data_IF_419489636969
#
_entry.id   IF_419489636969
#
_cell.length_a   1.000
_cell.length_b   1.000
_cell.length_c   1.000
_cell.angle_alpha   90.00
_cell.angle_beta   90.00
_cell.angle_gamma   90.00
#
_symmetry.space_group_name_H-M   'P 1'
#
loop_
_entity.id
_entity.type
_entity.pdbx_description
1 polymer ?
#
# COMPACT_ATOMS: atom_id res chain seq x y z
N UNK A 1 -9.14 -3.01 -21.44
CA UNK A 1 -9.10 -2.43 -20.00
C UNK A 1 -9.85 -3.45 -19.32
N UNK A 2 -9.40 -3.89 -17.93
CA UNK A 2 -10.43 -4.46 -17.01
C UNK A 2 -11.10 -3.62 -16.35
N UNK A 3 -12.16 -4.08 -15.77
CA UNK A 3 -13.37 -3.00 -15.21
C UNK A 3 -13.56 -3.26 -13.54
N UNK A 4 -13.67 -2.69 -12.73
CA UNK A 4 -14.35 -3.45 -11.27
C UNK A 4 -15.84 -3.75 -11.18
N UNK A 5 -16.29 -4.30 -10.06
CA UNK A 5 -17.63 -4.40 -10.06
C UNK A 5 -18.69 -3.10 -10.26
N UNK A 6 -17.24 -2.02 -9.58
CA UNK A 6 -17.99 -0.28 -9.28
C UNK A 6 -18.06 0.25 -10.56
N UNK A 7 -17.54 -0.48 -11.51
CA UNK A 7 -17.42 0.77 -12.94
C UNK A 7 -18.65 1.38 -13.02
N UNK A 8 -19.45 0.94 -13.24
CA UNK A 8 -20.88 1.79 -13.76
C UNK A 8 -21.68 2.54 -12.77
N UNK A 9 -21.13 2.23 -11.02
CA UNK A 9 -21.28 3.26 -10.20
C UNK A 9 -20.01 4.75 -10.43
N UNK A 10 -19.03 4.33 -11.10
CA UNK A 10 -18.24 5.07 -11.17
C UNK A 10 -18.43 6.25 -12.56
N UNK A 11 -18.96 5.20 -14.26
CA UNK A 11 -19.61 6.15 -14.58
C UNK A 11 -20.85 7.40 -14.60
N UNK A 12 -21.78 6.32 -13.68
CA UNK A 12 -23.24 6.81 -13.41
C UNK A 12 -22.60 8.19 -12.20
N UNK A 13 -21.50 8.42 -11.64
CA UNK A 13 -21.25 9.58 -10.72
C UNK A 13 -20.15 10.42 -11.03
N UNK A 14 -20.34 10.19 -12.25
CA UNK A 14 -19.23 11.19 -13.42
C UNK A 14 -17.85 10.99 -12.93
N UNK A 15 -16.98 9.84 -12.51
CA UNK A 15 -15.98 9.81 -12.10
C UNK A 15 -15.24 10.36 -13.38
N UNK A 16 -14.01 10.38 -13.46
CA UNK A 16 -13.01 11.22 -14.39
C UNK A 16 -12.12 9.33 -14.15
N UNK A 17 -12.11 8.68 -15.31
CA UNK A 17 -12.00 7.33 -15.59
C UNK A 17 -10.29 7.43 -16.43
N UNK A 18 -9.41 6.29 -16.00
CA UNK A 18 -8.34 6.55 -16.33
C UNK A 18 -7.70 5.18 -16.49
N UNK A 19 -6.70 5.01 -16.99
CA UNK A 19 -5.88 3.25 -17.26
C UNK A 19 -4.61 3.74 -16.41
N UNK A 20 -5.34 2.69 -15.46
CA UNK A 20 -4.30 2.31 -13.98
C UNK A 20 -3.80 0.71 -14.05
N UNK A 21 -2.66 0.86 -14.52
CA UNK A 21 -2.22 -0.60 -14.62
C UNK A 21 -2.99 -1.83 -15.28
N UNK A 22 -3.60 -1.64 -16.46
CA UNK A 22 -4.87 -2.16 -17.92
C UNK A 22 -5.72 -2.61 -16.91
N UNK A 23 -6.38 -1.33 -15.97
CA UNK A 23 -7.97 -1.62 -15.66
C UNK A 23 -8.07 0.10 -15.72
N UNK A 24 -9.76 -0.14 -16.08
CA UNK A 24 -9.92 1.42 -16.15
C UNK A 24 -10.78 2.08 -14.51
N UNK A 25 -9.91 2.75 -14.37
CA UNK A 25 -10.52 3.13 -12.53
C UNK A 25 -10.93 4.60 -12.55
N UNK A 26 -11.54 5.45 -11.42
CA UNK A 26 -11.32 6.51 -11.17
C UNK A 26 -10.91 7.15 -10.70
N UNK A 27 -9.90 8.50 -11.40
CA UNK A 27 -9.35 9.16 -10.95
C UNK A 27 -9.61 10.31 -9.85
N UNK A 28 -10.70 10.69 -10.20
CA UNK A 28 -11.32 11.84 -9.11
C UNK A 28 -13.12 11.76 -9.61
N UNK A 29 -13.66 12.26 -8.35
CA UNK A 29 -15.34 12.70 -8.95
C UNK A 29 -15.65 13.96 -8.77
N UNK A 30 -14.26 14.82 -9.68
CA UNK A 30 -14.46 16.65 -9.59
C UNK A 30 -13.11 16.79 -9.15
N UNK A 31 -12.52 16.66 -7.82
CA UNK A 31 -11.78 17.49 -7.32
C UNK A 31 -10.74 16.59 -6.58
N UNK A 32 -9.53 16.25 -7.05
CA UNK A 32 -9.01 15.51 -6.36
C UNK A 32 -8.64 16.21 -4.78
N UNK A 33 -8.06 17.72 -4.99
CA UNK A 33 -8.06 18.30 -3.88
C UNK A 33 -8.67 17.81 -2.57
N UNK A 34 -10.37 18.27 -2.83
CA UNK A 34 -11.47 18.27 -2.44
C UNK A 34 -11.85 16.86 -1.63
N UNK A 35 -11.66 15.73 -2.51
CA UNK A 35 -11.65 14.30 -2.20
C UNK A 35 -10.57 14.24 -0.99
N UNK A 36 -9.51 14.31 -1.12
CA UNK A 36 -8.65 14.57 -0.42
C UNK A 36 -8.53 14.92 1.04
N UNK A 37 -9.39 16.35 1.30
CA UNK A 37 -9.59 17.04 2.24
C UNK A 37 -10.61 16.06 3.26
N UNK A 38 -11.73 15.80 2.26
CA UNK A 38 -12.90 15.03 3.22
C UNK A 38 -12.41 13.85 3.79
N UNK A 39 -11.34 12.86 3.28
CA UNK A 39 -10.66 11.94 3.50
C UNK A 39 -10.15 12.38 4.75
N UNK A 40 -9.60 13.50 5.09
CA UNK A 40 -8.52 13.80 6.48
C UNK A 40 -9.83 14.42 7.27
N UNK A 41 -10.71 14.95 7.14
CA UNK A 41 -11.54 15.54 7.74
C UNK A 41 -12.92 14.82 7.91
N UNK A 42 -13.38 13.80 7.19
CA UNK A 42 -14.64 13.03 7.80
C UNK A 42 -14.16 11.54 7.21
N UNK A 43 -15.12 10.77 6.76
CA UNK A 43 -14.94 9.24 6.03
C UNK A 43 -15.24 9.46 4.22
N UNK A 44 -14.25 8.59 3.42
CA UNK A 44 -14.24 8.87 2.36
C UNK A 44 -13.95 7.07 2.22
N UNK A 45 -14.59 6.87 0.86
CA UNK A 45 -14.79 5.47 0.38
C UNK A 45 -14.13 5.17 -0.73
N UNK A 46 -13.25 3.83 -1.12
CA UNK A 46 -12.50 3.71 -2.69
C UNK A 46 -12.44 2.55 -2.66
N UNK A 47 -12.30 2.54 -4.58
CA UNK A 47 -12.38 1.48 -4.72
C UNK A 47 -11.55 0.48 -5.37
N UNK A 48 -10.76 -0.39 -4.41
CA UNK A 48 -9.39 -1.02 -4.71
C UNK A 48 -9.45 -2.30 -4.87
N UNK A 49 -10.87 -2.49 -5.82
CA UNK A 49 -10.86 -4.15 -6.06
C UNK A 49 -10.32 -4.53 -7.78
N UNK A 50 -9.06 -3.60 -8.30
CA UNK A 50 -8.11 -3.95 -9.08
C UNK A 50 -6.82 -4.87 -8.33
N UNK A 51 -7.16 -4.75 -7.22
CA UNK A 51 -5.91 -5.44 -6.05
C UNK A 51 -6.71 -7.23 -6.31
N UNK A 52 -5.36 -7.71 -6.30
CA UNK A 52 -5.46 -9.46 -6.60
C UNK A 52 -5.60 -9.79 -4.84
N UNK A 53 -6.49 -10.83 -4.45
CA UNK A 53 -6.95 -11.78 -3.59
C UNK A 53 -6.21 -13.16 -4.04
N UNK A 54 -5.59 -13.47 -2.96
CA UNK A 54 -5.19 -15.01 -2.92
C UNK A 54 -5.21 -15.78 -2.12
N UNK A 55 -5.61 -16.91 -1.93
CA UNK A 55 -6.10 -17.71 -0.57
C UNK A 55 -5.15 -18.76 -0.69
N UNK A 56 -4.23 -18.82 0.45
CA UNK A 56 -3.27 -19.52 0.59
C UNK A 56 -3.59 -21.14 1.97
N UNK A 57 -3.89 -21.81 1.87
CA UNK A 57 -4.22 -23.37 2.90
C UNK A 57 -3.19 -24.24 2.25
N UNK A 58 -3.49 -25.43 3.38
CA UNK A 58 -3.03 -26.63 3.38
C UNK A 58 -2.43 -27.12 4.45
N UNK A 59 -2.12 -27.80 4.72
CA UNK A 59 -1.19 -28.61 5.96
C UNK A 59 0.47 -27.80 6.44
N UNK A 60 0.74 -27.53 4.97
CA UNK A 60 2.05 -26.92 4.84
C UNK A 60 2.28 -25.21 4.78
N UNK A 61 1.07 -24.86 4.71
CA UNK A 61 1.00 -22.95 4.32
C UNK A 61 1.85 -22.26 5.08
N UNK A 62 1.85 -22.55 6.34
CA UNK A 62 2.41 -21.75 7.72
C UNK A 62 4.03 -21.51 6.70
N UNK A 63 4.74 -23.12 6.78
CA UNK A 63 5.86 -23.26 6.70
C UNK A 63 6.35 -22.51 4.79
N UNK A 64 5.17 -22.99 4.06
CA UNK A 64 5.63 -21.85 2.79
C UNK A 64 5.29 -20.59 3.10
N UNK A 65 4.74 -20.02 3.65
CA UNK A 65 4.75 -18.65 3.78
C UNK A 65 6.27 -17.96 4.92
N UNK A 66 6.74 -18.71 5.68
CA UNK A 66 7.93 -18.72 6.26
C UNK A 66 8.92 -18.49 5.30
N UNK A 67 8.86 -19.21 4.26
CA UNK A 67 9.86 -19.39 2.92
C UNK A 67 9.77 -18.25 1.98
N UNK A 68 8.99 -17.37 1.75
CA UNK A 68 8.27 -16.94 0.62
C UNK A 68 8.38 -15.45 0.90
N UNK A 69 8.11 -15.48 2.43
CA UNK A 69 7.49 -13.82 3.03
C UNK A 69 8.79 -13.49 3.91
N UNK A 70 9.81 -11.75 3.52
CA UNK A 70 10.59 -11.18 4.36
C UNK A 70 10.29 -11.33 5.66
N UNK A 71 8.74 -11.19 5.91
CA UNK A 71 8.37 -10.71 7.50
C UNK A 71 8.22 -12.04 7.76
N UNK A 72 8.28 -12.14 9.28
CA UNK A 72 7.67 -13.40 10.14
C UNK A 72 6.36 -13.82 9.88
N UNK A 73 5.81 -14.56 9.21
CA UNK A 73 4.49 -15.54 9.63
C UNK A 73 4.28 -15.85 10.85
N UNK A 74 5.09 -15.88 11.40
CA UNK A 74 4.99 -16.86 12.61
C UNK A 74 4.58 -15.76 13.49
N UNK A 75 4.41 -14.48 13.70
CA UNK A 75 4.08 -13.25 14.55
C UNK A 75 2.71 -13.28 14.66
N UNK A 76 2.40 -13.45 13.61
CA UNK A 76 0.17 -13.53 13.53
C UNK A 76 -0.17 -14.98 13.68
N UNK A 77 -0.05 -15.18 14.96
CA UNK A 77 -0.47 -16.52 15.47
C UNK A 77 -1.94 -16.95 15.43
N UNK A 78 -3.24 -15.70 16.17
CA UNK A 78 -4.19 -15.72 16.60
C UNK A 78 -4.83 -15.60 14.93
N UNK A 79 -5.78 -16.24 14.83
CA UNK A 79 -7.27 -15.79 13.93
C UNK A 79 -7.04 -14.63 13.96
N UNK A 80 -7.53 -13.72 12.92
CA UNK A 80 -7.63 -12.46 12.61
C UNK A 80 -6.24 -11.45 12.94
N UNK A 81 -5.35 -12.03 12.91
CA UNK A 81 -3.58 -10.87 13.08
C UNK A 81 -3.39 -11.05 11.32
N UNK A 82 -2.93 -9.87 10.93
CA UNK A 82 -2.31 -9.73 9.80
C UNK A 82 -0.52 -9.03 9.76
N UNK A 83 -0.22 -9.29 8.76
CA UNK A 83 1.07 -8.87 8.45
C UNK A 83 1.14 -8.13 7.29
N UNK A 84 2.38 -7.03 7.11
CA UNK A 84 2.70 -6.23 5.87
C UNK A 84 4.00 -7.16 5.46
N UNK A 85 4.62 -7.86 4.41
CA UNK A 85 5.77 -8.20 3.98
C UNK A 85 5.86 -8.00 2.41
N UNK A 86 7.10 -8.23 1.64
CA UNK A 86 7.59 -8.36 0.85
C UNK A 86 7.52 -9.55 0.34
N UNK A 87 7.79 -9.87 -0.99
CA UNK A 87 7.86 -11.30 -2.03
C UNK A 87 9.43 -10.56 -2.44
N UNK A 88 10.22 -11.37 -2.30
CA UNK A 88 11.99 -11.20 -2.25
C UNK A 88 12.34 -11.94 -3.32
N UNK A 89 13.33 -11.90 -4.40
CA UNK A 89 14.08 -12.60 -5.08
C UNK A 89 15.26 -12.76 -4.64
N UNK A 90 15.64 -13.96 -5.33
CA UNK A 90 17.61 -14.70 -4.37
C UNK A 90 18.27 -13.26 -3.93
N UNK A 91 18.45 -12.35 -5.39
CA UNK A 91 19.15 -11.05 -4.62
C UNK A 91 18.80 -10.48 -4.05
N UNK A 92 17.47 -10.75 -3.04
CA UNK A 92 17.30 -9.71 -2.27
C UNK A 92 16.65 -8.58 -2.38
N UNK A 93 16.07 -8.40 -3.66
CA UNK A 93 15.35 -7.28 -4.41
C UNK A 93 13.64 -7.69 -4.12
N UNK A 94 12.94 -6.50 -4.26
CA UNK A 94 11.64 -6.52 -3.68
C UNK A 94 10.63 -6.74 -5.35
N UNK A 95 9.86 -8.10 -5.21
CA UNK A 95 8.93 -8.46 -6.33
C UNK A 95 7.70 -7.58 -6.28
N UNK A 96 6.93 -7.66 -5.00
CA UNK A 96 5.83 -7.03 -4.68
C UNK A 96 6.15 -6.59 -2.75
N UNK A 97 4.83 -5.91 -2.81
CA UNK A 97 4.46 -5.52 -1.13
C UNK A 97 3.25 -5.99 -1.39
N UNK A 98 3.01 -6.86 0.10
CA UNK A 98 1.57 -7.46 0.79
C UNK A 98 1.22 -7.48 1.65
N UNK A 99 -0.12 -7.98 2.21
CA UNK A 99 -0.48 -8.18 3.37
C UNK A 99 -1.11 -9.19 3.15
N UNK A 100 -0.73 -10.09 4.00
CA UNK A 100 -1.46 -11.26 5.02
C UNK A 100 -2.20 -11.55 6.00
N UNK A 101 -3.65 -11.89 5.62
CA UNK A 101 -4.08 -12.07 7.03
C UNK A 101 -4.35 -13.74 7.38
N UNK A 102 -4.24 -13.77 8.58
CA UNK A 102 -4.46 -15.39 9.09
C UNK A 102 -6.16 -15.11 9.62
N UNK A 103 -6.98 -16.06 8.46
CA UNK A 103 -8.08 -16.31 8.83
C UNK A 103 -7.91 -17.94 9.14
N UNK A 104 -8.12 -18.53 10.02
CA UNK A 104 -8.11 -20.14 10.89
C UNK A 104 -7.26 -20.51 10.40
N UNK A 105 -7.85 -21.44 9.01
CA UNK A 105 -7.07 -22.44 8.44
C UNK A 105 -6.59 -21.97 7.26
N UNK A 106 -6.55 -20.84 6.93
CA UNK A 106 -6.26 -20.53 5.68
C UNK A 106 -5.56 -18.60 5.77
N UNK A 107 -4.91 -18.74 4.94
CA UNK A 107 -4.37 -17.19 4.60
C UNK A 107 -4.43 -16.17 3.43
N UNK A 108 -5.39 -15.29 3.96
CA UNK A 108 -5.19 -14.89 2.32
C UNK A 108 -4.02 -13.12 2.23
N UNK A 109 -3.73 -13.38 0.59
CA UNK A 109 -2.83 -12.19 0.63
C UNK A 109 -3.43 -11.35 -0.36
N UNK A 110 -3.18 -10.19 -0.30
CA UNK A 110 -3.54 -8.85 -0.86
C UNK A 110 -2.06 -8.00 -1.76
N UNK A 111 -2.48 -8.28 -2.61
CA UNK A 111 -1.23 -7.80 -3.39
C UNK A 111 -1.04 -7.09 -4.68
N UNK A 112 -0.51 -6.65 -5.42
CA UNK A 112 -0.55 -5.27 -6.26
C UNK A 112 -1.00 -5.99 -7.53
N UNK A 113 -1.64 -5.31 -8.35
CA UNK A 113 -2.61 -5.30 -9.74
C UNK A 113 -1.67 -5.75 -11.03
N UNK A 114 -0.83 -4.53 -10.63
CA UNK A 114 0.39 -4.60 -11.89
C UNK A 114 1.47 -5.61 -11.59
N UNK A 115 1.39 -6.54 -10.71
CA UNK A 115 2.70 -7.61 -10.94
C UNK A 115 1.31 -9.33 -10.55
N UNK A 116 0.60 -9.13 -10.72
CA UNK A 116 -0.34 -9.97 -10.48
C UNK A 116 0.08 -11.54 -10.94
N UNK A 117 0.09 -11.41 -12.54
CA UNK A 117 0.65 -12.70 -13.18
C UNK A 117 1.93 -12.99 -12.66
N UNK A 118 2.68 -11.98 -12.46
CA UNK A 118 4.21 -12.47 -11.85
C UNK A 118 3.78 -13.36 -10.21
N UNK A 119 3.63 -13.12 -9.67
CA UNK A 119 3.05 -13.00 -8.32
C UNK A 119 2.52 -14.06 -7.96
N UNK A 120 1.20 -14.67 -9.28
CA UNK A 120 0.75 -15.98 -9.18
C UNK A 120 1.76 -17.02 -9.65
N UNK A 121 2.51 -16.54 -10.79
CA UNK A 121 3.69 -17.70 -11.08
C UNK A 121 4.82 -18.00 -10.36
N UNK A 122 4.91 -16.86 -9.70
CA UNK A 122 5.75 -17.45 -8.46
C UNK A 122 5.35 -17.78 -7.41
N UNK A 123 4.18 -18.03 -6.41
CA UNK A 123 3.92 -18.19 -5.94
C UNK A 123 3.28 -19.76 -5.56
N UNK A 124 3.00 -19.79 -6.96
CA UNK A 124 2.94 -21.23 -7.59
C UNK A 124 4.39 -22.30 -7.72
N UNK A 125 5.17 -21.89 -7.82
CA UNK A 125 6.43 -22.41 -8.31
C UNK A 125 6.70 -22.58 -7.10
N UNK A 126 6.94 -21.81 -5.77
CA UNK A 126 7.48 -21.69 -4.85
C UNK A 126 6.27 -22.90 -3.62
N UNK A 127 5.28 -22.64 -4.26
CA UNK A 127 4.41 -23.82 -3.69
C UNK A 127 4.88 -24.97 -3.90
N UNK A 128 5.49 -26.13 -5.16
CA UNK A 128 5.68 -27.02 -5.26
C UNK A 128 6.43 -28.04 -4.37
N UNK A 129 7.15 -27.85 -3.73
CA UNK A 129 7.90 -28.25 -2.39
C UNK A 129 6.96 -28.53 -1.25
N UNK A 130 5.85 -28.19 -0.66
CA UNK A 130 5.15 -28.28 0.05
C UNK A 130 3.43 -28.63 -0.41
N UNK A 131 2.75 -29.28 0.70
CA UNK A 131 1.18 -29.29 0.61
C UNK A 131 0.71 -28.54 1.08
N UNK A 132 0.44 -27.05 0.37
CA UNK A 132 0.00 -25.92 -0.08
C UNK A 132 -1.08 -26.18 -1.49
N UNK A 133 -2.38 -25.09 -1.51
CA UNK A 133 -2.88 -24.67 -2.44
C UNK A 133 -2.92 -22.94 -2.61
N UNK A 134 -2.56 -22.52 -3.47
CA UNK A 134 -2.89 -21.04 -4.07
C UNK A 134 -3.73 -20.71 -4.91
N UNK A 135 -4.93 -20.33 -4.61
CA UNK A 135 -6.09 -20.26 -5.22
C UNK A 135 -6.57 -18.38 -5.74
N UNK A 136 -6.29 -18.08 -6.89
CA UNK A 136 -6.26 -16.64 -7.04
C UNK A 136 -8.17 -16.28 -6.88
N UNK A 137 -8.64 -15.40 -5.97
CA UNK A 137 -9.72 -15.00 -5.78
C UNK A 137 -10.39 -14.35 -6.85
N UNK A 138 -10.74 -14.69 -7.74
CA UNK A 138 -11.61 -14.16 -8.81
C UNK A 138 -12.87 -13.21 -9.03
N UNK A 139 -13.57 -14.05 -8.16
CA UNK A 139 -14.92 -13.16 -7.35
C UNK A 139 -14.90 -12.63 -6.23
N UNK A 140 -13.57 -12.23 -5.54
CA UNK A 140 -13.38 -11.22 -4.67
C UNK A 140 -12.85 -9.67 -5.54
N UNK A 141 -13.37 -8.60 -4.42
CA UNK A 141 -13.01 -7.19 -4.46
C UNK A 141 -12.79 -6.93 -3.52
N UNK A 142 -12.38 -5.65 -3.40
CA UNK A 142 -12.14 -4.75 -2.29
C UNK A 142 -12.10 -3.46 -2.04
N UNK A 143 -13.23 -3.37 -0.74
CA UNK A 143 -12.95 -1.34 -0.80
C UNK A 143 -12.61 -1.33 0.64
N UNK A 144 -12.03 -0.03 0.41
CA UNK A 144 -11.41 0.78 1.52
C UNK A 144 -12.30 2.21 2.11
N UNK A 145 -12.24 2.04 2.91
CA UNK A 145 -13.14 2.88 3.90
C UNK A 145 -12.20 3.68 5.11
N UNK A 146 -11.93 4.86 4.83
CA UNK A 146 -11.20 5.76 5.68
C UNK A 146 -11.11 7.02 5.91
N UNK A 147 -10.55 7.78 7.40
CA UNK A 147 -10.92 8.38 7.90
C UNK A 147 -10.93 8.82 9.17
N UNK A 148 -10.99 10.28 9.97
CA UNK A 148 -10.52 9.86 11.17
C UNK A 148 -12.15 9.54 12.12
N UNK A 149 -13.14 9.56 11.02
CA UNK A 149 -14.92 9.92 11.88
C UNK A 149 -15.12 7.74 11.45
N UNK A 150 -14.11 7.24 10.90
CA UNK A 150 -15.07 5.49 10.67
C UNK A 150 -14.86 4.93 11.30
N UNK A 151 -14.60 4.86 12.39
CA UNK A 151 -15.07 4.53 14.16
C UNK A 151 -16.59 4.40 14.44
N UNK A 152 -16.92 5.51 14.71
CA UNK A 152 -18.21 6.48 14.88
C UNK A 152 -19.35 5.54 13.62
N UNK A 153 -18.59 6.00 12.50
CA UNK A 153 -19.48 5.82 11.41
C UNK A 153 -19.43 4.36 11.07
N UNK A 154 -18.89 3.50 11.43
CA UNK A 154 -18.91 1.61 11.80
C UNK A 154 -19.58 1.08 12.66
N UNK A 155 -19.38 2.09 14.05
CA UNK A 155 -20.41 1.38 15.19
C UNK A 155 -21.68 1.60 14.71
N UNK A 156 -22.03 3.03 14.58
CA UNK A 156 -23.47 2.64 14.19
C UNK A 156 -24.33 1.94 12.75
N UNK A 157 -23.40 1.75 11.74
CA UNK A 157 -23.89 0.72 10.21
C UNK A 157 -23.24 -0.51 10.63
N UNK A 158 -22.02 -0.80 10.99
CA UNK A 158 -21.52 -2.63 10.76
C UNK A 158 -21.39 -3.05 12.51
N UNK A 159 -21.41 -2.46 13.33
CA UNK A 159 -21.32 -2.80 14.76
C UNK A 159 -19.89 -2.75 15.37
N UNK A 160 -19.70 -3.06 16.88
CA UNK A 160 -19.00 -2.70 17.60
C UNK A 160 -17.64 -3.48 17.87
N UNK A 161 -18.11 -4.75 17.52
CA UNK A 161 -17.28 -5.62 17.11
C UNK A 161 -15.99 -5.87 16.14
N UNK A 162 -16.27 -5.28 15.05
CA UNK A 162 -15.62 -4.60 13.94
C UNK A 162 -14.60 -3.15 14.56
N UNK A 163 -15.01 -2.40 15.25
CA UNK A 163 -14.86 -0.98 15.72
C UNK A 163 -13.23 -1.29 16.68
N UNK A 164 -13.28 -2.43 17.34
CA UNK A 164 -13.02 -2.70 18.30
C UNK A 164 -11.28 -3.59 17.82
N UNK A 165 -11.21 -3.81 16.76
CA UNK A 165 -10.22 -4.60 15.99
C UNK A 165 -8.86 -3.64 16.01
N UNK A 166 -8.00 -3.85 16.23
CA UNK A 166 -6.72 -3.26 16.27
C UNK A 166 -5.98 -3.10 15.41
N UNK A 167 -4.93 -2.67 14.60
CA UNK A 167 -4.35 -2.16 13.67
C UNK A 167 -3.92 -3.34 13.18
N UNK A 168 -4.14 -4.18 12.10
CA UNK A 168 -3.65 -5.05 11.51
C UNK A 168 -4.05 -6.39 12.23
N UNK A 169 -5.64 -5.91 12.63
CA UNK A 169 -6.37 -7.40 12.87
C UNK A 169 -7.22 -6.91 12.08
N UNK A 170 -7.92 -8.21 11.33
CA UNK A 170 -9.43 -8.67 11.16
C UNK A 170 -9.83 -9.66 11.32
N UNK A 171 -11.37 -9.20 10.66
CA UNK A 171 -12.40 -10.47 11.53
C UNK A 171 -13.57 -10.56 10.29
N UNK A 172 -13.86 -11.65 9.96
CA UNK A 172 -15.10 -11.96 9.09
C UNK A 172 -16.53 -11.53 10.31
N UNK A 173 -17.32 -10.87 9.13
CA UNK A 173 -18.64 -10.54 9.13
C UNK A 173 -19.57 -10.65 8.12
N UNK A 174 -20.27 -11.27 8.59
CA UNK A 174 -21.37 -11.37 7.16
C UNK A 174 -21.18 -12.01 5.62
N UNK A 175 -19.63 -12.78 6.39
CA UNK A 175 -18.87 -13.37 4.54
C UNK A 175 -18.01 -12.40 3.98
N UNK A 176 -17.88 -10.76 5.02
CA UNK A 176 -16.58 -10.23 4.16
C UNK A 176 -15.89 -10.06 5.29
N UNK A 177 -14.35 -9.60 4.96
CA UNK A 177 -13.52 -10.27 5.75
C UNK A 177 -13.09 -8.24 5.99
N UNK A 178 -13.39 -7.60 7.34
CA UNK A 178 -13.24 -6.59 7.88
C UNK A 178 -11.53 -6.57 8.21
N UNK A 179 -10.58 -5.53 7.93
CA UNK A 179 -9.26 -5.65 8.20
C UNK A 179 -9.11 -4.09 8.22
N UNK A 180 -8.30 -3.87 9.75
CA UNK A 180 -8.37 -2.56 10.13
C UNK A 180 -6.84 -2.09 9.68
N UNK A 181 -6.90 -2.03 8.25
CA UNK A 181 -5.10 -1.50 7.44
C UNK A 181 -5.98 -0.27 6.55
N UNK A 182 -5.15 0.09 5.78
CA UNK A 182 -5.10 1.07 4.77
C UNK A 182 -4.29 2.26 4.64
N UNK A 183 -4.08 2.61 2.93
CA UNK A 183 -3.28 3.27 3.04
C UNK A 183 -3.29 4.53 2.63
N UNK A 184 -3.84 4.94 3.52
CA UNK A 184 -3.89 7.07 3.61
C UNK A 184 -3.18 7.78 5.04
N UNK A 185 -3.06 6.96 5.76
CA UNK A 185 -2.33 7.08 7.28
C UNK A 185 -3.20 7.71 8.54
N UNK A 186 -4.52 7.84 7.70
CA UNK A 186 -5.88 7.73 8.72
C UNK A 186 -6.43 6.40 9.14
N UNK A 187 -7.19 7.01 10.29
CA UNK A 187 -7.93 5.46 10.64
C UNK A 187 -9.10 4.19 9.46
N UNK A 188 -9.08 3.34 9.28
CA UNK A 188 -9.88 2.81 8.35
C UNK A 188 -9.56 1.45 8.47
N UNK A 189 -10.68 0.74 7.49
CA UNK A 189 -10.86 -0.41 7.19
C UNK A 189 -10.89 -0.81 5.04
N UNK A 190 -9.92 -2.32 5.03
CA UNK A 190 -10.36 -2.33 3.95
C UNK A 190 -11.41 -3.60 3.90
N UNK A 191 -12.36 -4.15 3.07
CA UNK A 191 -13.11 -5.06 3.44
C UNK A 191 -13.06 -6.09 2.16
N UNK A 192 -12.64 -6.73 1.97
CA UNK A 192 -12.67 -8.39 1.19
C UNK A 192 -13.64 -9.14 1.04
N UNK A 193 -13.59 -9.69 0.09
CA UNK A 193 -15.06 -10.56 -0.21
C UNK A 193 -15.47 -10.71 -1.82
N UNK A 194 -16.51 -11.14 -1.63
CA UNK A 194 -17.71 -11.54 -2.95
C UNK A 194 -18.15 -9.99 -3.16
N UNK A 195 -17.79 -9.83 -4.91
CA UNK A 195 -17.88 -9.04 -5.55
C UNK A 195 -19.86 -8.07 -5.27
N UNK A 196 -20.34 -9.31 -5.06
CA UNK A 196 -22.04 -8.50 -5.50
C UNK A 196 -22.22 -8.36 -3.47
N UNK A 197 -21.82 -8.89 -2.29
CA UNK A 197 -21.77 -8.82 -1.28
C UNK A 197 -21.35 -7.42 -0.91
N UNK A 198 -19.80 -6.78 -1.90
CA UNK A 198 -19.21 -5.80 -1.73
C UNK A 198 -20.07 -4.76 -2.36
N UNK A 199 -20.83 -4.69 -3.42
CA UNK A 199 -21.64 -3.77 -4.20
C UNK A 199 -22.89 -3.43 -3.43
N UNK A 200 -23.59 -4.37 -2.81
CA UNK A 200 -24.44 -4.39 -2.00
C UNK A 200 -24.16 -3.04 -0.60
N UNK A 201 -23.09 -3.29 0.36
CA UNK A 201 -22.34 -2.67 1.03
C UNK A 201 -21.69 -1.52 0.78
N UNK A 202 -21.42 -1.36 -0.48
CA UNK A 202 -21.08 0.08 -1.17
C UNK A 202 -21.60 1.25 -1.61
N UNK A 203 -23.35 0.37 -1.69
CA UNK A 203 -24.12 1.06 -2.05
C UNK A 203 -24.75 1.72 -0.36
N UNK A 204 -24.57 0.68 0.57
CA UNK A 204 -25.47 1.17 1.79
C UNK A 204 -24.45 2.35 2.17
N UNK A 205 -23.16 2.36 1.91
CA UNK A 205 -22.07 3.40 2.39
C UNK A 205 -22.82 4.70 1.83
N UNK A 206 -22.88 4.76 0.47
CA UNK A 206 -23.39 5.99 -0.80
C UNK A 206 -24.17 6.46 0.09
N UNK A 207 -25.21 5.80 0.16
CA UNK A 207 -26.88 6.13 1.12
C UNK A 207 -26.53 6.31 2.33
N UNK A 208 -25.87 6.22 3.00
CA UNK A 208 -25.11 6.85 4.66
C UNK A 208 -24.66 7.90 4.38
N UNK A 209 -23.82 8.54 3.37
CA UNK A 209 -23.54 9.67 2.99
C UNK A 209 -22.05 9.59 2.67
N UNK A 210 -21.57 8.58 2.86
CA UNK A 210 -19.99 8.39 2.63
C UNK A 210 -19.44 8.49 1.20
N UNK A 211 -18.48 10.11 0.62
CA UNK A 211 -18.33 9.75 -0.45
C UNK A 211 -17.34 8.95 -1.04
N UNK A 212 -17.28 8.94 -2.23
CA UNK A 212 -16.56 7.89 -3.10
C UNK A 212 -14.92 8.91 -3.36
N UNK A 213 -14.15 8.09 -3.31
CA UNK A 213 -12.62 8.59 -3.35
C UNK A 213 -12.03 8.26 -4.66
N UNK A 214 -11.48 8.65 -5.88
CA UNK A 214 -10.56 8.46 -6.82
C UNK A 214 -8.95 7.94 -6.62
N UNK A 215 -8.06 7.39 -7.21
CA UNK A 215 -6.98 7.28 -6.84
C UNK A 215 -6.13 8.59 -7.08
N UNK A 216 -6.55 10.07 -7.66
CA UNK A 216 -6.00 10.79 -7.40
C UNK A 216 -5.32 11.39 -6.12
N UNK A 217 -6.75 11.28 -5.31
CA UNK A 217 -6.68 11.92 -3.84
C UNK A 217 -5.68 10.26 -3.09
N UNK A 218 -6.40 9.37 -3.26
CA UNK A 218 -5.19 8.05 -2.89
C UNK A 218 -3.76 8.23 -3.15
N UNK A 219 -3.16 8.62 -3.83
CA UNK A 219 -1.97 9.27 -4.31
C UNK A 219 -1.70 9.75 -3.53
N UNK A 220 -2.00 11.32 -3.35
CA UNK A 220 -1.75 12.20 -2.28
C UNK A 220 -1.44 11.63 -0.72
N UNK A 221 -2.84 10.66 -0.58
CA UNK A 221 -3.17 10.58 0.68
C UNK A 221 -1.78 9.80 1.02
N UNK A 222 -1.63 9.03 0.25
CA UNK A 222 -0.33 7.42 0.68
C UNK A 222 0.76 8.63 0.37
N UNK A 223 1.44 9.65 -0.25
CA UNK A 223 2.36 10.07 0.08
C UNK A 223 2.55 10.51 1.07
N UNK A 224 1.56 11.74 1.75
CA UNK A 224 1.81 12.15 3.33
C UNK A 224 1.47 11.27 3.88
N UNK A 225 1.24 10.20 4.44
CA UNK A 225 1.31 9.50 5.20
C UNK A 225 2.95 8.58 5.31
N UNK A 226 3.53 8.65 4.20
CA UNK A 226 4.92 8.13 3.56
C UNK A 226 4.59 6.65 3.11
N UNK A 227 3.84 6.29 2.51
CA UNK A 227 3.39 5.08 2.05
C UNK A 227 4.42 4.42 0.38
N UNK A 228 4.81 3.81 0.46
CA UNK A 228 5.52 3.31 -1.34
C UNK A 228 4.48 2.81 -1.63
N UNK A 229 4.57 2.95 -3.02
CA UNK A 229 3.76 2.47 -4.21
C UNK A 229 4.81 1.58 -5.04
N UNK A 230 5.07 0.08 -5.35
CA UNK A 230 5.39 -0.69 -6.25
C UNK A 230 5.39 -0.04 -7.61
N UNK A 231 6.09 -0.46 -8.28
CA UNK A 231 6.05 0.29 -9.64
C UNK A 231 6.89 1.89 -9.92
N UNK A 232 6.96 2.69 -8.50
CA UNK A 232 7.04 3.92 -8.59
C UNK A 232 8.89 4.25 -7.29
N UNK A 233 8.09 3.62 -6.59
CA UNK A 233 9.08 4.15 -5.35
C UNK A 233 10.07 2.99 -4.98
N UNK A 234 9.54 1.69 -5.58
CA UNK A 234 10.65 0.35 -5.19
C UNK A 234 9.93 -0.39 -6.79
N UNK A 235 10.85 -1.26 -6.43
CA UNK A 235 10.38 -2.08 -7.53
C UNK A 235 11.45 -2.89 -7.50
N UNK A 236 11.93 -4.03 -8.28
CA UNK A 236 12.77 -5.21 -9.10
C UNK A 236 14.28 -5.26 -8.89
N UNK A 237 14.81 -3.87 -9.08
CA UNK A 237 16.13 -3.58 -8.82
C UNK A 237 16.33 -2.70 -7.37
N UNK A 238 15.22 -2.97 -6.10
CA UNK A 238 15.66 -2.35 -4.99
C UNK A 238 15.23 -3.30 -4.30
N UNK A 239 16.40 -2.98 -2.98
CA UNK A 239 15.84 -3.61 -1.45
C UNK A 239 15.63 -2.91 -0.92
N UNK A 240 14.92 -3.94 0.35
CA UNK A 240 14.41 -3.37 1.61
C UNK A 240 14.40 -2.17 2.19
N UNK A 241 15.67 -1.91 2.78
CA UNK A 241 16.72 -0.90 3.08
C UNK A 241 16.69 0.72 1.89
N UNK A 242 16.44 0.28 0.78
CA UNK A 242 16.83 1.81 -0.25
C UNK A 242 15.29 2.19 0.00
N UNK A 243 14.05 1.70 0.56
CA UNK A 243 13.01 1.78 0.47
C UNK A 243 11.93 2.36 2.13
N UNK A 244 13.07 2.19 3.09
CA UNK A 244 12.12 2.75 4.61
C UNK A 244 11.85 1.29 4.89
N UNK A 245 12.05 -0.52 3.94
CA UNK A 245 11.05 -1.13 4.41
C UNK A 245 11.51 -2.31 5.06
N UNK A 246 13.30 -2.08 5.94
CA UNK A 246 13.45 -2.83 6.19
C UNK A 246 13.54 -3.53 7.59
N UNK A 247 12.19 -2.71 8.51
CA UNK A 247 11.91 -3.10 9.61
C UNK A 247 10.55 -4.39 8.81
N UNK A 248 10.54 -4.79 7.90
CA UNK A 248 9.67 -5.94 7.55
C UNK A 248 10.68 -7.22 7.03
N UNK A 249 11.82 -7.11 7.11
CA UNK A 249 12.47 -8.04 7.18
C UNK A 249 13.00 -8.56 8.58
N UNK A 250 12.74 -9.67 8.59
CA UNK A 250 12.58 -10.53 10.08
C UNK A 250 13.88 -11.09 9.94
N UNK A 251 15.27 -10.80 10.77
CA UNK A 251 16.63 -11.46 10.84
C UNK A 251 16.71 -12.36 12.08
N UNK A 252 15.40 -12.31 12.88
CA UNK A 252 15.75 -12.61 14.74
C UNK A 252 15.75 -13.89 14.63
N UNK A 253 14.82 -14.75 13.58
CA UNK A 253 15.13 -16.18 14.09
C UNK A 253 16.23 -17.01 12.38
N UNK A 254 17.43 -17.36 13.43
CA UNK A 254 18.42 -17.36 12.62
C UNK A 254 18.33 -18.62 11.59
N UNK A 255 17.47 -19.99 11.72
CA UNK A 255 17.12 -21.68 11.63
C UNK A 255 15.93 -20.98 10.10
N UNK A 256 14.80 -19.79 10.44
CA UNK A 256 14.51 -19.75 9.15
C UNK A 256 14.86 -19.08 8.16
N UNK A 257 14.96 -19.50 7.23
CA UNK A 257 15.46 -19.48 5.70
C UNK A 257 13.94 -19.21 4.98
N UNK A 258 14.23 -17.35 4.07
CA UNK A 258 13.58 -17.11 3.64
C UNK A 258 13.88 -16.47 1.64
N UNK A 259 13.09 -16.33 0.98
CA UNK A 259 14.28 -16.61 -0.24
C UNK A 259 14.96 -14.35 0.07
N UNK A 260 16.12 -14.89 -0.61
CA UNK A 260 16.58 -13.62 -0.97
C UNK A 260 17.46 -12.95 0.68
N UNK A 261 17.45 -13.68 1.75
CA UNK A 261 17.85 -13.66 3.17
C UNK A 261 19.27 -13.44 3.02
N UNK A 262 20.25 -14.80 2.62
CA UNK A 262 21.56 -14.79 2.09
C UNK A 262 21.80 -13.73 1.60
N UNK A 263 21.32 -13.05 0.34
CA UNK A 263 21.76 -11.78 -0.41
C UNK A 263 21.63 -10.68 0.66
N UNK A 264 20.75 -10.70 1.09
CA UNK A 264 19.95 -9.19 2.45
C UNK A 264 21.22 -8.97 3.58
N UNK A 265 21.57 -10.33 3.88
CA UNK A 265 22.65 -10.49 4.92
C UNK A 265 24.26 -9.85 4.13
N UNK A 266 24.59 -9.68 3.29
CA UNK A 266 25.70 -9.26 2.84
C UNK A 266 25.75 -7.48 3.02
N UNK A 267 24.67 -7.18 2.87
CA UNK A 267 24.08 -5.53 2.53
C UNK A 267 24.63 -4.98 3.97
N UNK A 268 24.83 -3.64 4.10
CA UNK A 268 25.21 -2.89 5.27
C UNK A 268 24.34 -1.73 4.88
N UNK A 269 23.20 -1.49 5.61
CA UNK A 269 21.62 -0.21 5.26
C UNK A 269 22.30 0.74 5.38
N UNK A 270 23.42 0.81 6.42
CA UNK A 270 23.84 2.37 6.50
C UNK A 270 24.21 2.72 5.73
N UNK A 271 25.58 2.04 4.73
CA UNK A 271 25.81 1.97 3.08
C UNK A 271 25.17 2.02 2.33
N UNK A 272 23.98 2.11 2.83
CA UNK A 272 22.84 1.51 1.57
C UNK A 272 21.87 3.25 0.67
N UNK A 273 21.44 3.44 -0.22
CA UNK A 273 20.51 4.25 -0.29
C UNK A 273 19.72 4.03 0.71
N UNK A 274 18.96 5.45 0.92
CA UNK A 274 17.55 5.55 1.49
C UNK A 274 17.03 6.23 0.98
N UNK A 275 15.48 5.66 1.19
CA UNK A 275 13.99 6.81 1.19
C UNK A 275 13.80 7.72 1.84
N UNK A 276 13.78 9.29 1.35
CA UNK A 276 13.85 10.07 2.26
C UNK A 276 12.30 10.91 1.46
N UNK A 277 11.70 12.21 2.73
CA UNK A 277 11.00 12.81 2.32
C UNK A 277 11.35 13.76 1.76
N UNK A 278 10.80 14.78 1.31
CA UNK A 278 11.49 16.05 0.44
C UNK A 278 10.38 17.43 0.29
N UNK A 279 10.54 18.63 0.96
CA UNK A 279 9.33 19.13 0.84
C UNK A 279 10.04 20.45 -0.19
N UNK A 280 9.17 20.63 -1.17
CA UNK A 280 9.90 21.74 -2.31
C UNK A 280 9.88 23.10 -1.51
N UNK A 281 10.27 24.16 -1.02
CA UNK A 281 9.58 25.10 -0.45
C UNK A 281 10.29 26.09 -1.11
N UNK A 282 10.26 26.24 -2.65
CA UNK A 282 9.62 27.01 -3.92
C UNK A 282 8.54 26.81 -4.54
N UNK A 283 7.74 27.52 -5.21
CA UNK A 283 6.74 27.66 -6.27
C UNK A 283 7.28 26.51 -7.43
N UNK A 284 6.59 25.32 -7.17
CA UNK A 284 6.54 24.12 -8.27
C UNK A 284 5.53 22.80 -7.40
N UNK A 285 5.94 21.94 -8.56
CA UNK A 285 5.67 20.56 -8.08
C UNK A 285 6.75 19.64 -8.56
N UNK A 286 6.49 18.94 -7.68
CA UNK A 286 7.64 17.47 -7.40
C UNK A 286 7.13 16.83 -8.49
N UNK A 287 7.88 15.56 -9.15
CA UNK A 287 7.75 14.89 -9.97
C UNK A 287 8.91 13.69 -10.50
N UNK A 288 8.57 12.51 -10.62
CA UNK A 288 9.45 11.57 -10.56
C UNK A 288 10.54 11.93 -11.92
N UNK A 289 11.40 11.16 -11.85
CA UNK A 289 12.91 11.42 -12.45
C UNK A 289 13.21 12.85 -12.09
N UNK A 290 12.84 14.05 -11.70
CA UNK A 290 13.39 14.81 -11.46
C UNK A 290 15.13 14.68 -9.98
N UNK A 291 16.07 15.28 -10.63
CA UNK A 291 17.12 15.22 -9.87
C UNK A 291 17.60 16.15 -8.94
N UNK A 292 17.93 15.23 -7.86
CA UNK A 292 18.01 16.19 -6.50
C UNK A 292 19.58 16.25 -5.81
N UNK A 293 20.34 17.35 -5.37
CA UNK A 293 21.52 17.59 -5.32
C UNK A 293 21.90 18.54 -3.76
N UNK A 294 22.58 17.91 -2.74
CA UNK A 294 22.79 18.37 -1.55
C UNK A 294 24.42 19.50 -2.02
N UNK A 295 25.08 19.02 -3.01
CA UNK A 295 26.17 20.08 -3.36
C UNK A 295 27.26 18.38 -3.86
N UNK A 296 27.35 17.79 -2.58
CA UNK A 296 28.12 16.97 -2.56
C UNK A 296 27.48 15.36 -3.38
N UNK A 297 26.14 14.89 -2.68
CA UNK A 297 25.55 14.06 -2.91
C UNK A 297 24.04 13.94 -3.72
N UNK A 298 24.18 13.22 -4.55
CA UNK A 298 23.25 13.17 -5.37
C UNK A 298 22.11 12.15 -4.97
N UNK A 299 20.40 12.11 -6.13
CA UNK A 299 19.46 11.44 -5.91
C UNK A 299 18.63 11.84 -7.02
N UNK A 300 17.44 11.00 -6.89
CA UNK A 300 16.08 11.46 -7.26
C UNK A 300 15.17 11.45 -6.34
N UNK A 301 13.88 12.44 -7.53
CA UNK A 301 12.32 12.47 -7.35
C UNK A 301 12.03 10.62 -7.64
N UNK A 302 11.23 10.23 -6.58
CA UNK A 302 10.49 8.89 -7.19
C UNK A 302 8.82 9.27 -7.35
N UNK A 303 8.59 9.90 -5.86
CA UNK A 303 7.20 10.36 -6.27
C UNK A 303 6.76 11.87 -5.62
N UNK A 304 6.03 12.54 -6.52
CA UNK A 304 5.81 13.59 -6.48
C UNK A 304 4.38 14.49 -6.12
N UNK A 305 3.72 14.85 -5.21
CA UNK A 305 2.24 15.52 -5.26
C UNK A 305 2.24 17.06 -4.44
N UNK A 306 1.28 17.89 -4.80
CA UNK A 306 1.04 18.81 -4.02
C UNK A 306 -0.23 18.11 -2.73
N UNK A 307 0.63 18.60 -1.69
CA UNK A 307 0.14 18.24 -0.38
C UNK A 307 -1.12 19.26 0.21
N UNK A 308 -2.47 19.17 0.09
CA UNK A 308 -3.62 20.06 0.68
C UNK A 308 -3.15 20.74 1.96
N UNK A 309 -2.66 19.73 2.95
CA UNK A 309 -3.09 19.51 4.28
C UNK A 309 -1.35 20.59 4.25
N UNK A 310 -0.27 20.68 4.29
CA UNK A 310 0.64 21.44 4.11
C UNK A 310 0.70 22.66 3.59
N UNK A 311 0.15 22.48 2.41
CA UNK A 311 0.01 23.41 1.22
C UNK A 311 1.47 24.02 0.54
N UNK A 312 1.98 22.57 0.09
CA UNK A 312 3.59 22.76 -0.10
C UNK A 312 3.59 21.64 -1.07
N UNK A 313 4.46 21.33 -2.03
CA UNK A 313 4.93 20.44 -2.93
C UNK A 313 5.96 19.34 -2.05
N UNK A 314 5.23 17.86 -1.96
CA UNK A 314 6.15 17.06 -1.05
C UNK A 314 6.53 15.54 -2.45
N UNK A 315 7.18 15.17 -1.81
CA UNK A 315 7.69 13.67 -2.86
C UNK A 315 8.49 12.94 -1.97
N UNK A 316 8.59 11.64 -2.46
CA UNK A 316 9.62 10.57 -1.97
C UNK A 316 11.32 10.90 -2.92
N UNK A 317 12.49 10.53 -2.36
CA UNK A 317 13.41 10.81 -3.24
C UNK A 317 14.51 9.50 -2.78
N UNK A 318 15.13 8.75 -3.64
CA UNK A 318 16.04 8.32 -3.24
C UNK A 318 17.46 8.98 -3.23
N UNK A 319 18.18 8.84 -2.36
CA UNK A 319 19.36 9.69 -2.17
C UNK A 319 20.57 8.65 -1.58
N UNK A 320 21.77 9.21 -1.53
CA UNK A 320 22.97 8.50 -1.10
C UNK A 320 22.92 8.35 0.08
N UNK A 321 23.45 7.70 1.56
CA UNK A 321 23.63 7.53 2.82
C UNK A 321 23.82 8.92 3.45
N UNK A 322 25.05 9.27 2.50
CA UNK A 322 25.61 10.68 3.44
C UNK A 322 24.59 11.95 2.77
N UNK A 323 24.06 11.94 2.01
CA UNK A 323 23.18 12.99 1.66
C UNK A 323 22.54 13.78 3.08
N UNK A 324 22.63 15.50 2.89
CA UNK A 324 22.47 16.53 3.58
C UNK A 324 20.89 16.23 4.47
N UNK A 325 20.76 17.47 5.20
CA UNK A 325 19.37 17.95 5.66
C UNK A 325 18.72 18.59 4.49
N UNK A 326 19.06 19.48 3.34
CA UNK A 326 18.65 20.42 2.46
C UNK A 326 19.47 20.19 1.40
N UNK A 327 19.15 20.29 0.25
CA UNK A 327 19.64 20.16 -1.31
C UNK A 327 18.52 21.07 -2.30
N UNK A 328 19.12 21.11 -3.65
CA UNK A 328 18.44 21.41 -4.65
C UNK A 328 17.67 20.51 -5.51
N UNK A 329 16.66 20.95 -6.42
CA UNK A 329 16.09 20.31 -7.40
C UNK A 329 16.11 20.84 -8.21
N UNK A 330 16.20 20.22 -9.73
CA UNK A 330 15.64 20.77 -10.98
C UNK A 330 15.05 20.62 -11.37
N UNK A 331 13.99 21.90 -11.65
CA UNK A 331 12.62 22.11 -12.17
C UNK A 331 12.98 23.02 -13.33
N UNK A 332 12.33 22.77 -14.62
CA UNK A 332 12.32 23.31 -15.62
C UNK A 332 13.61 24.63 -15.91
N UNK A 333 14.77 23.80 -15.26
CA UNK A 333 15.80 24.61 -15.46
C UNK A 333 16.37 25.38 -14.31
N UNK A 334 15.52 25.41 -13.03
CA UNK A 334 15.64 26.49 -12.59
C UNK A 334 16.20 25.10 -11.39
N UNK A 335 17.28 25.97 -10.62
CA UNK A 335 17.51 25.09 -9.42
C UNK A 335 16.79 25.85 -7.90
N UNK A 336 15.73 24.86 -7.41
CA UNK A 336 15.06 25.41 -6.54
C UNK A 336 15.32 24.39 -5.26
N UNK A 337 15.04 24.96 -3.99
CA UNK A 337 15.26 24.66 -2.83
C UNK A 337 14.40 23.77 -2.27
N UNK A 338 15.02 22.49 -1.38
CA UNK A 338 14.54 21.47 -0.65
C UNK A 338 14.74 21.26 0.61
N UNK A 339 13.80 20.88 1.57
CA UNK A 339 14.24 21.00 2.57
C UNK A 339 13.77 18.50 2.84
N UNK A 340 15.00 18.66 3.33
CA UNK A 340 14.71 16.58 3.11
C UNK A 340 14.67 16.51 4.98
N UNK A 341 13.50 15.19 4.51
CA UNK A 341 12.46 15.36 6.37
C UNK A 341 12.17 13.96 6.38
N UNK A 342 11.35 13.21 7.69
CA UNK A 342 11.08 12.03 7.27
C UNK A 342 10.12 11.94 6.05
N UNK A 343 9.92 10.56 5.70
CA UNK A 343 9.19 9.98 4.36
C UNK A 343 7.49 10.66 5.13
N UNK A 344 7.09 10.09 6.48
CA UNK A 344 6.13 10.58 7.01
C UNK A 344 5.86 12.17 6.80
N UNK A 345 5.18 12.93 6.28
CA UNK A 345 4.85 14.38 6.07
C UNK A 345 3.62 14.64 7.27
N UNK A 346 2.71 13.55 7.77
CA UNK A 346 1.53 13.63 8.68
C UNK A 346 1.72 12.99 9.75
N UNK A 347 1.42 13.54 10.95
CA UNK A 347 1.56 12.57 12.08
C UNK A 347 -0.03 11.99 11.64
N UNK A 348 0.31 10.31 12.74
CA UNK A 348 -0.99 9.42 12.75
C UNK A 348 -1.70 10.48 13.92
N UNK A 349 -3.13 10.55 13.18
CA UNK A 349 -4.15 11.26 14.49
C UNK A 349 -4.50 10.03 14.98
#
# INVERSE_FOLDING_TARGET
MNKTFLHDFHLKNNAKMVNFSGWEMPLNYGSQLDEHLKVRENVGMFDVSHMTVFEVFGKDAEEFLKKILSNDIAKIKTNGEAIYSLLLNEAGKILDDLIVYNLNEKYFIVSNCATKERDEEWLKENAMAFEVKVEHKEDFGIIAIQGPHVSDFFEKNIGKSIVNLKNFECASHKGLIFARTGYTGEDGFEIIGNKEALLELWNEFNDAGVDPIGLGARDTLRIEAGLCLYGTDMNDKTHPYECNLGWTVDMNDKERHFIGKKSLMKIDPKKSKKLVGVVLEDKGILRAGYKISDGKSNGEILSGTFSPVLKKSIGFARVTSEFGSTGTVIIRNNALNVEIVSPRFIKKR
#
